data_IF_968897597336
#
_entry.id   IF_968897597336
#
_cell.length_a   1.000
_cell.length_b   1.000
_cell.length_c   1.000
_cell.angle_alpha   90.00
_cell.angle_beta   90.00
_cell.angle_gamma   90.00
#
_symmetry.space_group_name_H-M   'P 1'
#
loop_
_entity.id
_entity.type
_entity.pdbx_description
1 polymer ?
#
# COMPACT_ATOMS: atom_id res chain seq x y z
N UNK A 1 -15.15 -0.37 5.21
CA UNK A 1 -13.64 -1.40 4.24
C UNK A 1 -15.15 -2.26 3.20
N UNK A 2 -16.38 -2.17 3.06
CA UNK A 2 -17.30 -2.68 2.17
C UNK A 2 -16.62 -2.11 0.99
N UNK A 3 -16.48 -0.51 0.96
CA UNK A 3 -16.81 0.13 -0.45
C UNK A 3 -15.65 -0.42 -1.47
N UNK A 4 -14.18 -0.02 0.02
CA UNK A 4 -12.51 -0.75 -0.86
C UNK A 4 -12.56 -2.05 -1.17
N UNK A 5 -13.95 -3.31 -0.82
CA UNK A 5 -13.56 -4.49 -1.12
C UNK A 5 -14.38 -4.34 -2.46
N UNK A 6 -15.42 -3.66 -2.82
CA UNK A 6 -15.93 -3.24 -3.92
C UNK A 6 -14.84 -2.60 -5.87
N UNK A 7 -14.12 -1.74 -4.97
CA UNK A 7 -13.60 -1.06 -6.16
C UNK A 7 -11.98 -2.01 -6.83
N UNK A 8 -12.52 -2.56 -7.82
CA UNK A 8 -10.95 -3.16 -8.71
C UNK A 8 -10.99 -2.30 -9.80
N UNK A 9 -9.84 -1.88 -9.99
CA UNK A 9 -9.59 -0.86 -11.00
C UNK A 9 -7.81 -1.04 -11.06
N UNK A 10 -7.66 -1.21 -11.92
CA UNK A 10 -5.64 -1.20 -12.78
C UNK A 10 -4.75 -0.37 -11.94
N UNK A 11 -5.16 0.66 -11.40
CA UNK A 11 -4.28 1.79 -10.88
C UNK A 11 -4.25 1.57 -9.31
N UNK A 12 -5.60 1.12 -8.32
CA UNK A 12 -5.63 0.42 -7.24
C UNK A 12 -5.15 -0.63 -6.66
N UNK A 13 -4.78 -0.65 -5.49
CA UNK A 13 -4.40 -2.00 -4.83
C UNK A 13 -5.68 -2.66 -4.52
N UNK A 14 -5.84 -3.89 -5.46
CA UNK A 14 -7.23 -4.61 -5.06
C UNK A 14 -7.23 -5.20 -3.40
N UNK A 15 -8.40 -4.92 -3.16
CA UNK A 15 -8.42 -5.14 -1.60
C UNK A 15 -9.00 -6.68 -1.61
N UNK A 16 -8.90 -8.11 -0.95
CA UNK A 16 -9.56 -9.12 -1.25
C UNK A 16 -10.00 -9.99 -0.18
N UNK A 17 -10.08 -9.01 0.89
CA UNK A 17 -11.08 -9.15 2.03
C UNK A 17 -9.90 -8.51 2.86
N UNK A 18 -10.89 -8.79 4.13
CA UNK A 18 -10.11 -8.65 5.71
C UNK A 18 -10.81 -9.18 6.98
N UNK A 19 -10.17 -9.33 7.87
CA UNK A 19 -10.66 -9.36 9.16
C UNK A 19 -10.78 -8.68 9.85
N UNK A 20 -11.96 -8.46 11.02
CA UNK A 20 -12.23 -7.51 12.04
C UNK A 20 -12.12 -8.75 13.60
N UNK A 21 -11.88 -8.18 14.50
CA UNK A 21 -11.78 -9.04 15.46
C UNK A 21 -11.83 -7.88 16.67
N UNK A 22 -12.53 -7.24 17.83
CA UNK A 22 -12.67 -6.51 18.45
C UNK A 22 -12.32 -5.12 17.81
N UNK A 23 -10.94 -4.65 18.01
CA UNK A 23 -10.87 -3.33 17.52
C UNK A 23 -9.09 -3.47 16.68
N UNK A 24 -8.91 -4.78 16.47
CA UNK A 24 -8.18 -4.87 15.38
C UNK A 24 -8.45 -5.58 13.96
N UNK A 25 -8.01 -5.11 12.85
CA UNK A 25 -8.24 -4.60 11.68
C UNK A 25 -7.17 -5.39 10.77
N UNK A 26 -7.46 -6.26 10.16
CA UNK A 26 -6.53 -6.84 9.21
C UNK A 26 -6.65 -6.98 8.25
N UNK A 27 -6.27 -6.21 6.68
CA UNK A 27 -6.67 -6.21 5.42
C UNK A 27 -5.62 -7.43 4.38
N UNK A 28 -6.65 -7.97 3.58
CA UNK A 28 -5.92 -8.77 2.84
C UNK A 28 -6.14 -8.15 1.36
N UNK A 29 -4.63 -7.63 0.78
CA UNK A 29 -4.67 -7.19 -0.12
C UNK A 29 -3.72 -8.16 -1.57
N UNK A 30 -3.42 -7.63 -2.66
CA UNK A 30 -2.45 -8.21 -3.42
C UNK A 30 -1.52 -7.50 -3.24
N UNK A 31 -0.07 -8.64 -3.55
CA UNK A 31 0.60 -7.94 -2.66
C UNK A 31 1.64 -7.52 -3.91
N UNK A 32 2.26 -6.03 -3.47
CA UNK A 32 2.91 -5.07 -4.22
C UNK A 32 4.68 -5.39 -4.57
N UNK A 33 4.96 -6.51 -5.18
CA UNK A 33 6.14 -6.25 -4.95
C UNK A 33 7.07 -5.48 -5.15
N UNK A 34 6.81 -3.90 -5.64
CA UNK A 34 7.86 -2.57 -5.68
C UNK A 34 7.95 -2.05 -4.47
N UNK A 35 7.18 -2.57 -3.62
CA UNK A 35 6.73 -1.54 -2.38
C UNK A 35 6.50 -0.16 -2.40
N UNK A 36 6.51 0.67 -1.80
CA UNK A 36 5.31 1.82 -1.93
C UNK A 36 6.15 2.57 -2.59
N UNK A 37 5.43 3.37 -4.03
CA UNK A 37 6.11 4.66 -4.85
C UNK A 37 6.19 5.77 -3.90
N UNK A 38 6.01 6.15 -2.77
CA UNK A 38 6.80 7.10 -1.94
C UNK A 38 8.19 7.02 -1.45
N UNK A 39 8.14 5.50 -1.28
CA UNK A 39 9.61 5.05 -1.00
C UNK A 39 10.55 5.46 -2.16
N UNK A 40 10.25 4.58 -3.18
CA UNK A 40 11.12 4.26 -4.53
C UNK A 40 11.37 6.27 -4.73
N UNK A 41 10.18 7.20 -4.84
CA UNK A 41 10.68 8.83 -5.24
C UNK A 41 11.45 9.43 -4.18
N UNK A 42 11.42 9.28 -2.73
CA UNK A 42 11.87 9.43 -1.87
C UNK A 42 13.68 9.01 -2.28
N UNK A 43 14.19 7.68 -2.56
CA UNK A 43 15.66 7.71 -3.18
C UNK A 43 15.74 7.97 -4.02
N UNK A 44 15.86 9.41 -4.08
CA UNK A 44 16.64 10.08 -5.66
C UNK A 44 16.71 11.30 -5.18
N UNK A 45 16.81 11.63 -4.07
CA UNK A 45 17.44 13.41 -3.00
C UNK A 45 18.16 13.12 -1.68
N UNK A 46 18.70 11.86 -1.82
CA UNK A 46 20.15 12.15 -1.57
C UNK A 46 20.57 13.00 -2.14
N UNK A 47 21.00 14.20 -2.12
CA UNK A 47 22.03 14.82 -2.38
C UNK A 47 22.66 14.21 -1.51
N UNK A 48 24.13 13.77 -2.31
CA UNK A 48 25.68 14.09 -1.58
C UNK A 48 25.79 15.18 -1.51
N UNK A 49 25.22 16.27 -0.56
CA UNK A 49 26.36 16.68 -0.13
C UNK A 49 27.08 16.26 1.39
N UNK A 50 28.27 15.88 0.82
CA UNK A 50 29.12 16.18 1.67
C UNK A 50 29.30 17.15 3.11
N UNK A 51 29.53 16.58 3.76
CA UNK A 51 30.17 17.08 5.70
C UNK A 51 29.45 16.14 6.47
#
# INVERSE_FOLDING_TARGET
IEILMRIHHRNLASLVGFYLEQDEIILVSEYMANGSLYERLKGTNSGQSED
#
